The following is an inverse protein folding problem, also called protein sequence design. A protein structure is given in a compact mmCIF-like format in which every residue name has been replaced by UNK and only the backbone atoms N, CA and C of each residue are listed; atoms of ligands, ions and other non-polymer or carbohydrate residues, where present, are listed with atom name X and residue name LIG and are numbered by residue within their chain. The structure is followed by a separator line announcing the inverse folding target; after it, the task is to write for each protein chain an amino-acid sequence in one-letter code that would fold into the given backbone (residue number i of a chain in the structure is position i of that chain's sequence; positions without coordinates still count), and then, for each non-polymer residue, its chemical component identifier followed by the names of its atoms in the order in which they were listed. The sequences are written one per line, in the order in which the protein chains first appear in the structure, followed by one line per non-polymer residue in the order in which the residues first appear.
data_IF_985644153864
#
_entry.id   IF_985644153864
#
_cell.length_a   1.000
_cell.length_b   1.000
_cell.length_c   1.000
_cell.angle_alpha   90.00
_cell.angle_beta   90.00
_cell.angle_gamma   90.00
#
_symmetry.space_group_name_H-M   'P 1'
#
loop_
_entity.id
_entity.type
_entity.pdbx_description
1 polymer ?
#
# COMPACT_ATOMS: atom_id res chain seq x y z
N UNK A 1 76.00 -16.40 9.73
CA UNK A 1 75.27 -15.40 8.92
C UNK A 1 74.19 -15.64 8.52
N UNK A 2 72.75 -15.66 8.96
CA UNK A 2 71.55 -15.78 8.23
C UNK A 2 70.91 -14.76 6.99
N UNK A 3 70.66 -15.05 5.97
CA UNK A 3 69.63 -14.35 5.39
C UNK A 3 69.26 -14.91 4.18
N UNK A 4 68.15 -15.36 3.62
CA UNK A 4 67.20 -14.66 2.27
C UNK A 4 65.87 -15.42 2.42
N UNK A 5 65.11 -14.50 2.86
CA UNK A 5 63.47 -14.43 3.10
C UNK A 5 62.98 -14.92 1.96
N UNK A 6 62.04 -16.23 1.98
CA UNK A 6 61.18 -16.61 1.41
C UNK A 6 59.83 -15.89 1.03
N UNK A 7 59.63 -14.72 0.02
CA UNK A 7 58.62 -14.17 0.51
C UNK A 7 57.95 -14.32 -1.49
N UNK A 8 57.15 -15.22 -1.60
CA UNK A 8 56.18 -15.10 -2.82
C UNK A 8 55.02 -16.25 -2.51
N UNK A 9 53.52 -15.54 -1.30
CA UNK A 9 52.60 -16.33 -2.12
C UNK A 9 51.85 -15.57 -2.28
N UNK A 10 51.52 -13.88 -1.07
CA UNK A 10 50.01 -13.52 -1.02
C UNK A 10 49.47 -12.51 -2.29
N UNK A 11 50.45 -12.80 -3.19
CA UNK A 11 49.98 -12.44 -4.43
C UNK A 11 48.64 -13.19 -5.66
N UNK A 12 48.55 -14.36 -5.29
CA UNK A 12 48.47 -15.36 -6.19
C UNK A 12 46.88 -15.62 -5.41
N UNK A 13 46.72 -15.87 -4.33
CA UNK A 13 45.61 -15.71 -4.05
C UNK A 13 44.57 -14.41 -4.03
N UNK A 14 45.03 -13.44 -3.41
CA UNK A 14 43.92 -12.32 -4.01
C UNK A 14 43.60 -12.10 -5.57
N UNK A 15 44.40 -12.46 -6.57
CA UNK A 15 43.61 -12.86 -8.11
C UNK A 15 42.65 -14.26 -8.28
N UNK A 16 43.12 -15.30 -7.52
CA UNK A 16 41.94 -15.97 -7.76
C UNK A 16 40.82 -15.58 -7.07
N UNK A 17 40.76 -14.93 -5.99
CA UNK A 17 39.29 -14.41 -5.61
C UNK A 17 38.71 -13.18 -6.04
N UNK A 18 39.41 -12.91 -6.85
CA UNK A 18 38.77 -11.50 -7.53
C UNK A 18 38.18 -11.67 -8.71
N UNK A 19 38.51 -13.68 -9.22
CA UNK A 19 38.07 -13.45 -11.21
C UNK A 19 36.64 -14.40 -10.79
N UNK A 20 36.86 -15.27 -9.45
CA UNK A 20 35.65 -15.99 -8.57
C UNK A 20 34.71 -15.00 -8.59
N UNK A 21 34.82 -14.01 -7.88
CA UNK A 21 33.87 -12.64 -7.47
C UNK A 21 32.94 -12.67 -9.29
N UNK A 22 34.32 -11.99 -9.75
CA UNK A 22 33.87 -10.99 -11.58
C UNK A 22 32.91 -12.65 -12.08
N UNK A 23 33.30 -13.64 -11.98
CA UNK A 23 32.41 -14.71 -12.37
C UNK A 23 31.29 -15.31 -12.39
N UNK A 24 31.15 -15.23 -10.61
CA UNK A 24 30.16 -14.89 -9.83
C UNK A 24 28.71 -13.77 -10.21
N UNK A 25 29.19 -12.26 -10.33
CA UNK A 25 28.57 -11.04 -10.68
C UNK A 25 27.77 -11.73 -12.26
N UNK A 26 28.76 -11.99 -13.37
CA UNK A 26 28.29 -12.33 -14.28
C UNK A 26 27.89 -13.47 -14.72
N UNK A 27 27.59 -14.65 -14.02
CA UNK A 27 26.43 -15.97 -13.87
C UNK A 27 25.38 -14.98 -14.19
N UNK A 28 24.78 -14.33 -12.99
CA UNK A 28 23.57 -13.76 -11.87
C UNK A 28 22.95 -12.66 -12.89
N UNK A 29 23.84 -11.78 -13.76
CA UNK A 29 23.56 -11.25 -15.04
C UNK A 29 23.33 -11.75 -15.75
N UNK A 30 23.28 -12.20 -16.59
CA UNK A 30 22.84 -13.37 -17.72
C UNK A 30 21.16 -14.11 -17.46
N UNK A 31 21.27 -14.49 -15.99
CA UNK A 31 20.48 -15.25 -15.88
C UNK A 31 19.04 -14.39 -15.95
N UNK A 32 19.15 -13.36 -15.17
CA UNK A 32 17.93 -12.03 -15.44
C UNK A 32 17.82 -11.65 -17.09
N UNK A 33 18.91 -11.42 -17.77
CA UNK A 33 18.67 -11.01 -19.02
C UNK A 33 17.51 -12.58 -19.51
N UNK A 34 17.63 -13.47 -19.77
CA UNK A 34 16.80 -14.24 -20.04
C UNK A 34 15.36 -13.91 -19.68
N UNK A 35 15.05 -14.07 -18.94
CA UNK A 35 13.88 -12.89 -17.66
C UNK A 35 13.09 -12.12 -18.11
N UNK A 36 13.56 -11.32 -18.71
CA UNK A 36 13.38 -9.67 -19.48
C UNK A 36 12.96 -9.65 -20.68
N UNK A 37 13.05 -11.47 -21.56
CA UNK A 37 12.36 -11.60 -22.83
C UNK A 37 11.21 -12.12 -22.76
N UNK A 38 10.92 -12.66 -21.18
CA UNK A 38 9.34 -13.02 -20.78
C UNK A 38 8.39 -12.47 -21.51
N UNK A 39 7.32 -12.94 -22.62
CA UNK A 39 6.12 -12.36 -23.28
C UNK A 39 5.04 -11.96 -21.29
N UNK A 40 4.65 -11.42 -21.67
CA UNK A 40 3.17 -10.47 -20.36
C UNK A 40 2.14 -9.85 -21.20
N UNK A 41 0.84 -10.52 -20.36
CA UNK A 41 -0.16 -9.49 -20.96
C UNK A 41 -0.42 -8.57 -19.75
N UNK A 42 -0.41 -7.32 -20.68
CA UNK A 42 -0.92 -6.36 -20.24
C UNK A 42 -2.38 -5.91 -20.59
N UNK A 43 -3.26 -5.86 -19.44
CA UNK A 43 -4.52 -5.15 -20.17
C UNK A 43 -4.44 -3.84 -18.78
N UNK A 44 -5.65 -2.87 -19.43
CA UNK A 44 -6.20 -1.73 -19.05
C UNK A 44 -7.73 -2.47 -18.14
N UNK A 45 -8.30 -2.07 -17.70
CA UNK A 45 -9.67 -1.93 -16.59
C UNK A 45 -10.17 -0.88 -16.94
N UNK A 46 -11.34 -1.23 -17.24
CA UNK A 46 -12.40 0.27 -17.19
C UNK A 46 -13.18 0.53 -15.60
N UNK A 47 -13.38 -1.05 -14.66
CA UNK A 47 -14.09 -0.91 -14.39
C UNK A 47 -14.87 -1.96 -14.13
N UNK A 48 -14.66 -2.88 -12.28
CA UNK A 48 -15.64 -3.71 -11.88
C UNK A 48 -17.06 -3.15 -11.21
N UNK A 49 -18.17 -4.16 -11.52
CA UNK A 49 -19.52 -4.60 -10.85
C UNK A 49 -19.46 -5.75 -9.97
N UNK A 50 -20.33 -5.96 -9.34
CA UNK A 50 -20.51 -6.98 -9.11
C UNK A 50 -22.40 -7.13 -9.35
N UNK A 51 -23.32 -8.06 -10.31
CA UNK A 51 -23.98 -8.18 -10.23
C UNK A 51 -24.99 -9.35 -10.07
N UNK A 52 -26.47 -9.75 -9.59
CA UNK A 52 -26.65 -11.07 -9.17
C UNK A 52 -26.48 -11.95 -10.46
N UNK A 53 -26.87 -13.45 -10.37
CA UNK A 53 -27.11 -14.12 -11.63
C UNK A 53 -27.91 -13.96 -12.23
N UNK A 54 -29.02 -13.80 -11.62
CA UNK A 54 -30.47 -13.04 -12.00
C UNK A 54 -30.47 -11.91 -13.54
N UNK A 55 -29.76 -10.97 -12.73
CA UNK A 55 -29.69 -9.79 -13.46
C UNK A 55 -28.50 -10.08 -14.86
N UNK A 56 -27.50 -11.09 -14.91
CA UNK A 56 -26.48 -11.56 -15.75
C UNK A 56 -27.74 -12.05 -16.74
N UNK A 57 -28.27 -13.10 -16.15
CA UNK A 57 -29.14 -13.46 -17.42
C UNK A 57 -30.62 -12.69 -18.32
N UNK A 58 -30.51 -11.69 -17.59
CA UNK A 58 -31.37 -10.75 -17.99
C UNK A 58 -30.63 -9.95 -19.13
N UNK A 59 -29.24 -9.65 -19.04
CA UNK A 59 -28.68 -9.12 -19.81
C UNK A 59 -28.79 -9.28 -21.37
N UNK A 60 -29.09 -8.20 -22.35
CA UNK A 60 -29.57 -8.54 -23.65
C UNK A 60 -28.78 -7.37 -24.76
N UNK A 61 -28.53 -7.17 -26.00
CA UNK A 61 -27.88 -6.48 -26.58
C UNK A 61 -29.08 -4.92 -26.39
N UNK A 62 -28.06 -4.10 -25.75
CA UNK A 62 -28.38 -2.45 -25.54
C UNK A 62 -28.56 -2.54 -24.00
N UNK A 63 -28.63 -3.53 -23.22
CA UNK A 63 -28.45 -3.19 -22.03
C UNK A 63 -27.01 -2.56 -21.37
N UNK A 64 -27.41 -1.99 -20.61
CA UNK A 64 -26.40 -0.90 -19.87
C UNK A 64 -26.24 -1.11 -18.33
N UNK A 65 -24.63 -1.34 -18.50
CA UNK A 65 -24.30 -1.94 -16.52
C UNK A 65 -23.53 -0.93 -16.08
N UNK A 66 -23.45 -0.26 -14.84
CA UNK A 66 -22.79 0.55 -14.36
C UNK A 66 -22.05 0.14 -13.54
N UNK A 67 -20.54 0.32 -13.08
CA UNK A 67 -19.25 0.38 -12.96
C UNK A 67 -19.23 1.07 -11.60
N UNK A 68 -18.47 0.16 -10.49
CA UNK A 68 -18.27 0.85 -9.03
C UNK A 68 -16.90 2.06 -9.35
N UNK A 69 -15.94 2.32 -10.53
CA UNK A 69 -15.32 3.12 -10.98
C UNK A 69 -15.92 5.13 -11.13
N UNK A 70 -15.82 5.82 -10.63
CA UNK A 70 -15.94 7.27 -11.17
C UNK A 70 -15.43 7.62 -12.38
N UNK A 71 -15.70 8.31 -13.66
CA UNK A 71 -15.67 8.77 -14.24
C UNK A 71 -14.08 9.02 -14.82
N UNK A 72 -13.96 9.85 -13.89
CA UNK A 72 -12.30 10.33 -13.85
C UNK A 72 -11.45 10.05 -12.44
N UNK A 73 -11.67 9.15 -12.55
CA UNK A 73 -10.43 8.01 -12.02
C UNK A 73 -9.74 7.20 -12.46
N UNK A 74 -8.32 7.50 -13.12
CA UNK A 74 -7.40 6.84 -13.91
C UNK A 74 -8.17 5.33 -13.78
N UNK A 75 -7.71 4.78 -14.81
CA UNK A 75 -8.18 3.29 -15.09
C UNK A 75 -7.07 2.52 -14.57
N UNK A 76 -7.19 1.30 -14.00
CA UNK A 76 -5.97 0.09 -13.48
C UNK A 76 -5.68 -0.46 -14.63
N UNK A 77 -4.28 -0.32 -14.68
CA UNK A 77 -3.50 -1.47 -15.45
C UNK A 77 -2.74 -2.31 -14.60
N UNK A 78 -2.81 -3.52 -15.34
CA UNK A 78 -2.63 -4.39 -14.94
C UNK A 78 -1.84 -5.72 -15.67
N UNK A 79 -0.81 -6.23 -15.31
CA UNK A 79 -0.04 -7.59 -15.97
C UNK A 79 -0.16 -8.70 -14.99
N UNK A 80 -0.90 -9.62 -15.93
CA UNK A 80 -1.68 -11.20 -15.33
C UNK A 80 -2.33 -11.00 -14.40
N UNK A 81 -3.35 -9.83 -14.36
CA UNK A 81 -4.05 -9.83 -12.86
C UNK A 81 -3.38 -9.22 -11.47
N UNK A 82 -2.06 -8.45 -11.71
CA UNK A 82 -1.84 -7.87 -10.74
C UNK A 82 -1.51 -6.61 -11.30
N UNK A 83 -1.90 -5.62 -10.08
CA UNK A 83 -2.32 -3.72 -10.60
C UNK A 83 -0.31 -3.62 -10.77
N UNK A 84 -0.10 -2.65 -11.61
CA UNK A 84 1.04 -2.35 -11.77
C UNK A 84 1.30 -0.80 -12.30
N UNK A 85 0.21 -0.04 -12.19
CA UNK A 85 0.06 1.19 -12.91
C UNK A 85 -1.46 1.69 -12.63
N UNK A 86 -1.44 3.00 -12.95
CA UNK A 86 -2.76 3.85 -13.12
C UNK A 86 -2.51 4.47 -14.76
N UNK A 87 -3.49 4.62 -15.53
CA UNK A 87 -3.50 5.27 -16.90
C UNK A 87 -4.74 5.45 -17.07
N UNK A 88 -4.32 5.91 -18.56
CA UNK A 88 -6.09 6.84 -19.17
C UNK A 88 -5.47 6.46 -20.34
N UNK A 89 -6.80 5.84 -21.47
CA UNK A 89 -7.26 5.81 -22.76
C UNK A 89 -6.99 6.77 -23.10
N UNK A 90 -6.03 6.74 -24.28
CA UNK A 90 -5.50 7.76 -25.52
C UNK A 90 -5.51 7.19 -27.11
N UNK A 91 -5.66 7.79 -27.52
CA UNK A 91 -5.73 7.41 -29.18
C UNK A 91 -4.75 8.20 -29.78
N UNK A 92 -3.87 7.17 -30.37
CA UNK A 92 -2.74 7.45 -31.40
C UNK A 92 -3.13 6.42 -32.58
N UNK A 93 -2.34 7.13 -34.17
CA UNK A 93 -2.17 6.75 -35.05
C UNK A 93 -3.87 5.93 -35.32
N UNK A 94 -5.35 6.32 -35.23
CA UNK A 94 -6.42 5.44 -34.72
C UNK A 94 -6.15 4.53 -33.90
N UNK A 95 -5.17 4.24 -33.36
CA UNK A 95 -5.81 2.91 -32.59
C UNK A 95 -5.46 3.16 -30.76
N UNK A 96 -6.29 2.65 -30.07
CA UNK A 96 -6.11 3.17 -28.70
C UNK A 96 -4.34 2.57 -28.50
N UNK A 97 -4.07 3.54 -27.28
CA UNK A 97 -2.77 2.89 -26.38
C UNK A 97 -3.31 3.43 -24.99
N UNK A 98 -2.52 3.44 -24.17
CA UNK A 98 -2.57 3.65 -22.61
C UNK A 98 -1.47 5.00 -22.22
N UNK A 99 -1.67 6.00 -21.44
CA UNK A 99 -0.84 7.07 -21.02
C UNK A 99 -0.85 6.53 -19.63
N UNK A 100 0.14 6.20 -19.18
CA UNK A 100 0.80 5.77 -17.88
C UNK A 100 0.11 7.23 -16.84
N UNK A 101 -0.29 7.61 -15.69
CA UNK A 101 -0.02 8.41 -14.92
C UNK A 101 0.47 8.23 -13.88
N UNK A 102 0.27 7.10 -13.45
CA UNK A 102 1.37 6.37 -12.21
C UNK A 102 1.85 5.28 -12.25
N UNK A 103 2.59 5.02 -11.67
CA UNK A 103 3.46 3.28 -11.78
C UNK A 103 3.61 3.03 -10.39
N UNK A 104 3.43 1.91 -10.21
CA UNK A 104 3.05 1.41 -8.58
C UNK A 104 4.62 0.12 -8.44
N UNK A 105 5.97 0.73 -8.09
CA UNK A 105 7.30 0.16 -7.42
C UNK A 105 6.65 -1.48 -6.78
N UNK A 106 6.94 -2.57 -8.02
CA UNK A 106 6.94 -4.07 -7.61
C UNK A 106 7.67 -4.10 -6.36
N UNK A 107 8.52 -3.62 -5.87
CA UNK A 107 9.54 -3.88 -4.93
C UNK A 107 9.13 -3.16 -3.78
N UNK A 108 7.95 -2.05 -3.66
CA UNK A 108 6.90 -1.17 -2.64
C UNK A 108 6.28 -2.93 -1.89
N UNK A 109 6.20 -3.08 -0.76
CA UNK A 109 5.53 -3.97 0.04
C UNK A 109 4.10 -3.47 -0.18
N UNK A 110 3.03 -3.86 -1.14
CA UNK A 110 1.85 -3.72 -0.87
C UNK A 110 1.21 -2.98 0.11
N UNK A 111 1.18 -2.48 0.40
CA UNK A 111 0.20 -1.58 1.89
C UNK A 111 -0.84 -2.08 2.01
N UNK A 112 -1.12 -3.35 2.53
CA UNK A 112 -2.49 -3.65 3.35
C UNK A 112 -2.74 -2.72 4.03
N UNK A 113 -3.90 -1.85 4.11
CA UNK A 113 -4.65 -1.03 4.63
C UNK A 113 -4.69 -1.97 6.20
N UNK A 114 -3.90 -1.73 6.58
CA UNK A 114 -4.57 -1.81 8.10
C UNK A 114 -6.06 -1.55 8.65
N UNK A 115 -7.01 -2.64 8.68
CA UNK A 115 -8.26 -3.07 9.03
C UNK A 115 -8.05 -2.42 10.91
N UNK A 116 -7.11 -1.63 11.15
CA UNK A 116 -7.10 -1.25 12.96
C UNK A 116 -7.67 -0.10 12.85
N UNK A 117 -8.78 0.32 12.31
CA UNK A 117 -9.41 1.96 12.63
C UNK A 117 -10.55 1.52 13.24
N UNK A 118 -11.11 0.71 13.37
CA UNK A 118 -12.63 0.33 14.52
C UNK A 118 -12.62 0.58 15.83
N UNK A 119 -11.01 -0.06 16.84
CA UNK A 119 -10.78 -0.15 17.73
C UNK A 119 -10.35 1.37 18.32
N UNK A 120 -10.06 2.28 17.50
CA UNK A 120 -9.67 3.53 17.87
C UNK A 120 -11.07 4.70 18.21
N UNK A 121 -11.83 4.21 17.06
CA UNK A 121 -13.38 5.08 17.23
C UNK A 121 -14.18 4.50 18.39
N UNK A 122 -14.17 3.04 18.92
CA UNK A 122 -14.81 2.83 20.24
C UNK A 122 -13.76 3.70 21.78
N UNK A 123 -12.81 3.25 21.33
CA UNK A 123 -11.98 3.88 22.73
C UNK A 123 -12.19 6.14 22.49
N UNK A 124 -12.22 6.37 20.96
CA UNK A 124 -12.41 7.86 21.64
C UNK A 124 -14.00 8.18 21.16
N UNK A 125 -15.17 7.34 20.79
CA UNK A 125 -16.48 7.26 21.59
C UNK A 125 -16.52 7.29 23.08
N UNK A 126 -15.88 6.24 23.38
CA UNK A 126 -15.91 5.99 24.98
C UNK A 126 -15.59 7.09 25.72
N UNK A 127 -14.11 7.86 25.77
CA UNK A 127 -13.52 9.22 25.77
C UNK A 127 -14.83 10.32 26.24
N UNK A 128 -15.40 10.45 24.51
CA UNK A 128 -16.33 11.79 24.52
C UNK A 128 -17.89 11.21 25.51
N UNK A 129 -18.14 10.50 25.81
CA UNK A 129 -19.22 9.88 26.39
C UNK A 129 -18.96 9.98 27.81
N UNK A 130 -17.55 9.63 28.69
CA UNK A 130 -16.85 9.94 29.71
C UNK A 130 -17.00 11.54 30.27
N UNK A 131 -16.48 12.24 29.38
CA UNK A 131 -16.02 13.25 29.06
C UNK A 131 -17.63 14.20 29.60
N UNK A 132 -18.26 14.17 28.46
CA UNK A 132 -19.81 14.40 28.21
C UNK A 132 -20.77 14.12 30.14
N UNK A 133 -20.07 12.89 30.32
CA UNK A 133 -20.80 12.49 31.72
C UNK A 133 -20.28 13.37 32.82
N UNK A 134 -18.76 13.61 33.04
CA UNK A 134 -17.75 14.63 33.89
C UNK A 134 -18.38 15.85 34.20
N UNK A 135 -18.13 16.22 32.77
CA UNK A 135 -19.05 17.74 32.42
C UNK A 135 -20.61 17.94 32.82
N UNK A 136 -21.41 16.94 32.72
CA UNK A 136 -22.86 16.68 33.20
C UNK A 136 -22.86 17.10 34.58
N UNK A 137 -22.26 15.90 35.22
CA UNK A 137 -21.97 15.79 36.91
C UNK A 137 -21.00 17.61 37.78
N UNK A 138 -20.62 17.88 37.11
CA UNK A 138 -19.79 19.00 37.09
C UNK A 138 -20.59 20.07 36.95
N UNK A 139 -21.37 20.57 35.84
CA UNK A 139 -22.44 21.39 35.51
C UNK A 139 -23.87 21.07 37.04
N UNK A 140 -23.89 20.06 36.76
CA UNK A 140 -25.14 19.77 37.86
C UNK A 140 -24.47 20.14 39.59
N UNK A 141 -22.83 19.74 39.38
CA UNK A 141 -22.72 20.19 41.22
C UNK A 141 -22.59 21.65 41.21
N UNK A 142 -22.32 22.57 39.92
CA UNK A 142 -22.13 23.70 39.77
C UNK A 142 -23.43 24.81 40.12
N UNK A 143 -24.54 24.02 39.23
CA UNK A 143 -26.16 24.65 39.55
C UNK A 143 -26.64 24.24 41.01
N UNK A 144 -26.24 23.32 41.87
CA UNK A 144 -26.60 23.09 43.40
C UNK A 144 -26.02 23.56 44.46
N UNK A 145 -25.86 25.22 43.94
CA UNK A 145 -25.02 25.94 44.98
C UNK A 145 -25.05 25.31 46.14
N UNK A 146 -23.80 24.91 46.58
CA UNK A 146 -22.86 24.78 47.75
C UNK A 146 -23.09 26.21 48.76
N UNK A 147 -24.36 26.24 49.90
CA UNK A 147 -23.85 26.91 50.89
C UNK A 147 -23.84 26.20 52.08
N UNK A 148 -22.61 26.30 52.57
CA UNK A 148 -21.81 25.60 53.61
C UNK A 148 -22.70 26.86 54.45
N UNK A 149 -23.84 26.70 55.08
CA UNK A 149 -23.87 27.42 56.56
C UNK A 149 -23.06 26.99 58.04
N UNK A 150 -22.63 28.51 58.24
CA UNK A 150 -22.17 28.68 59.49
C UNK A 150 -22.39 27.58 60.71
N UNK A 151 -21.91 27.51 61.37
CA UNK A 151 -22.45 26.70 62.92
C UNK A 151 -21.65 26.77 63.79
N UNK A 152 -21.18 28.22 63.94
CA UNK A 152 -20.64 28.96 65.14
C UNK A 152 -21.27 27.97 66.52
N UNK A 153 -20.78 27.12 67.27
CA UNK A 153 -20.80 27.13 68.11
C UNK A 153 -20.03 27.74 69.55
N UNK A 154 -20.07 28.51 69.95
CA UNK A 154 -19.50 29.57 71.21
C UNK A 154 -20.03 28.74 72.38
N UNK A 155 -18.66 28.38 72.76
CA UNK A 155 -18.15 28.63 74.51
C UNK A 155 -17.10 27.27 74.68
#
# INVERSE_FOLDING_TARGET
MAETKMAVDDRKEKAIADELATQAASGTTRNLDMVLDIPVTLSMELGRTRISIRDLLQLNSGSVVELQRMADEPMDVMVNGTLVAHGEAVVIDDKFGIRLTDVIDPAAPSAVVPQASSLLKLGLMLAVVILMFLAFVWIMKRMSGFSPRGGENLK
#
